data_IF_327274771700
#
_entry.id   IF_327274771700
#
_cell.length_a   1.000
_cell.length_b   1.000
_cell.length_c   1.000
_cell.angle_alpha   90.00
_cell.angle_beta   90.00
_cell.angle_gamma   90.00
#
_symmetry.space_group_name_H-M   'P 1'
#
loop_
_entity.id
_entity.type
_entity.pdbx_description
1 polymer ?
#
# COMPACT_ATOMS: atom_id res chain seq x y z
N UNK A 1 20.54 -51.18 -38.77
CA UNK A 1 19.19 -50.71 -38.49
C UNK A 1 19.06 -51.85 -37.11
N UNK A 2 20.54 -52.16 -37.16
CA UNK A 2 20.70 -52.65 -35.47
C UNK A 2 20.65 -51.69 -34.33
N UNK A 3 21.29 -50.55 -34.73
CA UNK A 3 21.24 -49.66 -33.51
C UNK A 3 19.79 -48.97 -33.27
N UNK A 4 19.57 -48.43 -34.45
CA UNK A 4 18.03 -47.95 -33.91
C UNK A 4 17.35 -48.40 -33.00
N UNK A 5 17.38 -50.04 -33.20
CA UNK A 5 16.27 -51.01 -32.19
C UNK A 5 17.29 -50.88 -30.71
N UNK A 6 18.58 -50.32 -30.74
CA UNK A 6 19.25 -50.36 -29.14
C UNK A 6 18.88 -49.35 -28.83
N UNK A 7 18.82 -47.95 -29.62
CA UNK A 7 18.37 -46.76 -28.99
C UNK A 7 17.05 -46.95 -28.69
N UNK A 8 15.86 -47.38 -29.40
CA UNK A 8 14.89 -47.16 -29.51
C UNK A 8 14.44 -48.06 -27.75
N UNK A 9 15.04 -49.15 -27.40
CA UNK A 9 15.17 -50.13 -26.43
C UNK A 9 15.35 -49.03 -24.85
N UNK A 10 16.46 -48.45 -24.91
CA UNK A 10 16.71 -47.83 -24.31
C UNK A 10 15.96 -46.52 -24.02
N UNK A 11 15.24 -45.76 -24.71
CA UNK A 11 14.03 -44.82 -24.83
C UNK A 11 13.03 -45.83 -24.07
N UNK A 12 12.71 -46.87 -24.26
CA UNK A 12 11.58 -47.67 -23.54
C UNK A 12 12.50 -48.14 -22.11
N UNK A 13 13.26 -47.88 -21.69
CA UNK A 13 13.47 -48.04 -19.90
C UNK A 13 12.65 -46.81 -19.34
N UNK A 14 11.44 -47.68 -18.74
CA UNK A 14 10.68 -46.44 -17.94
C UNK A 14 10.82 -46.14 -16.28
N UNK A 15 11.96 -46.61 -16.07
CA UNK A 15 12.38 -46.62 -14.61
C UNK A 15 13.36 -45.73 -14.56
N UNK A 16 14.37 -45.37 -15.02
CA UNK A 16 15.11 -44.12 -15.37
C UNK A 16 14.40 -42.74 -15.88
N UNK A 17 13.13 -43.19 -16.77
CA UNK A 17 12.74 -41.51 -17.37
C UNK A 17 11.74 -41.45 -16.08
N UNK A 18 10.88 -42.01 -14.40
CA UNK A 18 10.27 -41.65 -14.32
C UNK A 18 11.00 -40.80 -12.86
N UNK A 19 12.08 -41.33 -12.83
CA UNK A 19 13.12 -40.73 -11.84
C UNK A 19 13.49 -39.57 -12.26
N UNK A 20 14.11 -39.16 -13.65
CA UNK A 20 14.12 -37.87 -13.70
C UNK A 20 12.92 -37.02 -13.91
N UNK A 21 11.51 -37.82 -14.51
CA UNK A 21 10.42 -37.07 -14.27
C UNK A 21 9.78 -36.08 -12.96
N UNK A 22 10.09 -37.39 -11.90
CA UNK A 22 10.19 -36.83 -10.59
C UNK A 22 11.03 -35.88 -9.76
N UNK A 23 12.46 -35.77 -10.23
CA UNK A 23 13.06 -35.03 -10.15
C UNK A 23 12.76 -33.65 -10.64
N UNK A 24 12.34 -33.65 -11.96
CA UNK A 24 11.64 -32.20 -12.37
C UNK A 24 10.91 -31.55 -11.83
N UNK A 25 9.71 -32.39 -11.75
CA UNK A 25 9.18 -32.17 -11.07
C UNK A 25 8.81 -31.49 -9.70
N UNK A 26 9.91 -31.86 -8.62
CA UNK A 26 10.23 -31.71 -7.49
C UNK A 26 11.06 -30.11 -7.55
N UNK A 27 11.79 -30.43 -8.43
CA UNK A 27 12.37 -28.76 -9.11
C UNK A 27 11.64 -28.24 -8.94
N UNK A 28 10.74 -28.26 -10.28
CA UNK A 28 9.48 -26.93 -10.47
C UNK A 28 8.69 -27.06 -9.08
N UNK A 29 8.21 -27.71 -8.60
CA UNK A 29 7.63 -27.22 -7.49
C UNK A 29 8.18 -26.06 -5.85
N UNK A 30 9.23 -26.61 -6.33
CA UNK A 30 10.63 -25.60 -5.10
C UNK A 30 10.47 -24.42 -5.79
N UNK A 31 10.43 -24.30 -7.33
CA UNK A 31 10.57 -22.90 -8.12
C UNK A 31 9.39 -21.97 -7.57
N UNK A 32 8.23 -22.65 -7.53
CA UNK A 32 6.61 -22.36 -7.67
C UNK A 32 6.61 -21.97 -6.43
N UNK A 33 7.09 -22.81 -5.67
CA UNK A 33 7.05 -22.49 -4.16
C UNK A 33 7.78 -21.04 -3.36
N UNK A 34 9.25 -20.75 -3.71
CA UNK A 34 10.24 -19.98 -4.21
C UNK A 34 8.69 -18.57 -4.43
N UNK A 35 8.84 -18.73 -5.52
CA UNK A 35 7.89 -17.68 -6.28
C UNK A 35 6.40 -17.25 -5.57
N UNK A 36 5.67 -17.73 -4.94
CA UNK A 36 4.84 -17.88 -4.66
C UNK A 36 4.93 -17.09 -2.71
N UNK A 37 6.18 -17.77 -2.24
CA UNK A 37 6.41 -17.07 -0.79
C UNK A 37 6.91 -15.73 -0.98
N UNK A 38 7.59 -15.25 -1.90
CA UNK A 38 8.43 -14.01 -2.47
C UNK A 38 6.80 -12.75 -2.33
N UNK A 39 5.79 -13.73 -3.50
CA UNK A 39 4.55 -13.13 -3.37
C UNK A 39 3.78 -12.55 -2.64
N UNK A 40 3.65 -13.63 -1.46
CA UNK A 40 2.85 -13.48 -0.32
C UNK A 40 3.47 -12.57 1.14
N UNK A 41 4.94 -12.52 0.97
CA UNK A 41 5.86 -11.62 1.85
C UNK A 41 5.26 -9.85 1.38
N UNK A 42 5.39 -9.82 0.13
CA UNK A 42 5.27 -8.40 -0.69
C UNK A 42 3.39 -8.05 -0.38
N UNK A 43 2.65 -9.32 -0.76
CA UNK A 43 1.39 -8.59 -0.60
C UNK A 43 0.94 -8.03 1.25
N UNK A 44 1.49 -9.10 2.30
CA UNK A 44 1.16 -8.65 3.48
C UNK A 44 1.97 -7.19 3.68
N UNK A 45 3.23 -6.69 3.11
CA UNK A 45 4.05 -5.90 3.39
C UNK A 45 2.77 -4.71 3.02
N UNK A 46 2.67 -5.03 1.83
CA UNK A 46 1.52 -3.69 1.17
C UNK A 46 0.36 -3.48 2.00
N UNK A 47 -0.20 -4.38 2.50
CA UNK A 47 -1.23 -4.56 3.60
C UNK A 47 -0.92 -3.61 4.63
N UNK A 48 -0.19 -4.03 5.74
CA UNK A 48 0.39 -3.64 7.00
C UNK A 48 0.63 -1.81 6.37
N UNK A 49 1.49 -1.75 5.63
CA UNK A 49 1.83 -0.12 5.07
C UNK A 49 0.41 0.28 4.47
N UNK A 50 -0.33 -0.14 3.91
CA UNK A 50 -1.83 0.52 3.68
C UNK A 50 -2.57 0.75 4.78
N UNK A 51 -2.74 -0.03 5.72
CA UNK A 51 -3.51 -0.02 7.04
C UNK A 51 -2.73 1.53 7.87
N UNK A 52 -1.68 0.91 8.24
CA UNK A 52 -0.47 2.43 8.38
C UNK A 52 -1.02 3.68 8.14
N UNK A 53 -0.76 3.55 6.84
CA UNK A 53 -1.61 5.16 6.50
C UNK A 53 -3.05 5.60 6.57
N UNK A 54 -3.71 4.48 6.81
CA UNK A 54 -4.95 4.95 7.23
C UNK A 54 -5.00 4.99 8.41
N UNK A 55 -4.23 4.67 9.38
CA UNK A 55 -4.64 4.93 10.97
C UNK A 55 -4.07 6.12 11.18
N UNK A 56 -2.60 6.73 10.36
CA UNK A 56 -2.36 7.59 10.37
C UNK A 56 -2.77 8.75 10.14
N UNK A 57 -3.83 8.62 8.70
CA UNK A 57 -5.22 9.54 8.66
C UNK A 57 -6.20 10.20 8.96
N UNK A 58 -6.46 9.04 10.07
CA UNK A 58 -7.48 9.04 10.97
C UNK A 58 -6.97 9.48 12.24
N UNK A 59 -6.19 9.57 12.48
CA UNK A 59 -5.26 10.11 13.89
C UNK A 59 -5.28 11.78 13.27
N UNK A 60 -5.26 12.22 12.07
CA UNK A 60 -4.70 13.30 11.80
C UNK A 60 -6.20 14.26 11.81
N UNK A 61 -7.06 13.20 11.51
CA UNK A 61 -8.54 14.00 11.12
C UNK A 61 -9.03 13.83 12.55
N UNK A 62 -8.51 12.95 13.28
CA UNK A 62 -9.29 13.23 14.97
C UNK A 62 -8.35 14.11 15.53
N UNK A 63 -7.06 14.70 15.11
CA UNK A 63 -6.87 15.89 15.59
C UNK A 63 -6.80 17.01 15.23
N UNK A 64 -7.30 17.00 13.61
CA UNK A 64 -7.66 17.92 12.84
C UNK A 64 -8.97 18.72 13.45
N UNK A 65 -10.30 17.70 13.85
CA UNK A 65 -12.09 17.89 13.98
C UNK A 65 -11.31 18.66 15.57
N UNK A 66 -10.86 17.74 16.32
CA UNK A 66 -10.55 18.22 18.03
C UNK A 66 -9.97 19.77 18.19
N UNK A 67 -8.98 20.37 17.13
CA UNK A 67 -8.60 21.73 16.87
C UNK A 67 -9.74 22.47 16.23
N UNK A 68 -10.45 22.38 15.63
CA UNK A 68 -11.64 22.79 15.31
C UNK A 68 -12.44 23.41 16.37
N UNK A 69 -12.88 22.42 16.94
CA UNK A 69 -13.49 22.56 18.13
C UNK A 69 -13.02 23.20 19.60
N UNK A 70 -12.03 23.78 19.26
CA UNK A 70 -10.96 23.63 20.51
C UNK A 70 -10.91 25.76 20.76
N UNK A 71 -10.91 26.43 21.65
CA UNK A 71 -11.20 27.70 21.66
C UNK A 71 -10.05 28.44 20.98
N UNK A 72 -9.01 27.90 20.41
CA UNK A 72 -8.29 28.48 19.58
C UNK A 72 -8.78 27.70 18.06
N UNK A 73 -9.83 27.67 17.51
CA UNK A 73 -9.28 26.92 16.11
C UNK A 73 -8.66 27.05 15.09
N UNK A 74 -8.09 28.47 14.86
CA UNK A 74 -7.76 29.04 13.76
C UNK A 74 -5.79 29.17 13.99
N UNK A 75 -5.47 29.27 15.55
CA UNK A 75 -4.27 29.26 15.79
C UNK A 75 -3.02 28.01 15.39
N UNK A 76 -1.83 27.84 15.55
CA UNK A 76 -1.16 26.85 15.53
C UNK A 76 -0.60 26.78 16.74
N UNK A 77 -0.67 25.28 16.98
CA UNK A 77 -0.42 24.52 18.22
C UNK A 77 -0.93 23.05 18.15
N UNK A 78 -0.54 22.54 19.83
CA UNK A 78 -0.90 20.75 19.81
C UNK A 78 -0.08 20.09 18.63
N UNK A 79 0.80 20.53 17.64
CA UNK A 79 1.46 19.86 17.06
C UNK A 79 0.86 19.94 15.31
N UNK A 80 -0.44 20.54 15.37
CA UNK A 80 -1.07 21.18 13.96
C UNK A 80 -0.34 22.42 13.80
N UNK A 81 -0.13 22.77 12.42
CA UNK A 81 0.38 24.26 11.77
C UNK A 81 -1.28 25.22 11.36
N UNK A 82 -1.44 26.03 11.24
CA UNK A 82 -2.32 26.85 10.73
C UNK A 82 -2.13 28.01 10.06
N UNK A 83 -2.06 27.71 8.90
CA UNK A 83 -1.74 29.28 7.82
C UNK A 83 -3.42 29.72 6.91
N UNK A 84 -3.54 30.53 7.40
CA UNK A 84 -4.68 31.23 6.43
C UNK A 84 -4.10 31.45 4.93
N UNK A 85 -4.99 30.56 4.03
CA UNK A 85 -4.33 30.99 2.36
C UNK A 85 -5.19 32.21 1.78
N UNK A 86 -6.47 32.21 1.67
CA UNK A 86 -6.90 32.93 1.04
C UNK A 86 -8.86 33.26 1.68
N UNK A 87 -8.72 34.74 1.01
CA UNK A 87 -9.89 35.04 1.79
C UNK A 87 -11.06 35.39 -0.14
N UNK A 88 -11.90 34.57 -0.03
CA UNK A 88 -13.37 34.55 -1.18
C UNK A 88 -14.19 35.34 -1.07
N UNK A 89 -14.52 36.56 -1.83
CA UNK A 89 -15.95 37.10 -1.71
C UNK A 89 -16.94 36.52 -1.78
N UNK A 90 -18.14 36.24 -1.82
CA UNK A 90 -19.27 35.44 -2.13
C UNK A 90 -20.45 36.53 -1.43
N UNK A 91 -20.90 37.03 -2.68
CA UNK A 91 -22.06 38.22 -2.17
C UNK A 91 -21.29 38.98 -1.42
N UNK A 92 -22.86 39.28 -0.33
CA UNK A 92 -22.94 40.76 0.65
C UNK A 92 -21.41 39.55 2.00
N UNK A 93 -20.83 38.58 1.58
CA UNK A 93 -19.89 37.87 2.58
C UNK A 93 -19.08 37.29 2.18
N UNK A 94 -17.86 36.87 3.14
CA UNK A 94 -16.84 36.55 2.73
C UNK A 94 -16.04 34.87 3.28
N UNK A 95 -15.69 34.33 2.82
CA UNK A 95 -15.08 32.77 2.77
C UNK A 95 -13.53 33.07 3.21
N UNK A 96 -13.04 32.70 4.30
CA UNK A 96 -11.71 32.34 4.81
C UNK A 96 -11.93 31.35 4.32
N UNK A 97 -10.07 30.85 3.87
CA UNK A 97 -9.83 29.49 3.87
C UNK A 97 -8.62 29.32 4.88
N UNK A 98 -8.30 28.33 5.63
CA UNK A 98 -7.24 27.89 6.26
C UNK A 98 -7.06 26.50 6.23
N UNK A 99 -5.42 26.38 5.84
CA UNK A 99 -4.60 25.10 5.77
C UNK A 99 -4.06 24.38 7.22
N UNK A 100 -4.85 23.58 7.32
CA UNK A 100 -4.03 22.79 8.71
C UNK A 100 -3.27 21.88 8.13
N UNK A 101 -1.79 21.49 8.83
CA UNK A 101 -1.08 20.39 8.61
C UNK A 101 -0.68 19.92 9.99
N UNK A 102 -1.39 18.85 9.83
CA UNK A 102 -1.36 17.76 10.96
C UNK A 102 -0.82 16.48 10.70
N UNK A 103 1.08 16.20 11.19
CA UNK A 103 1.49 14.95 10.80
C UNK A 103 1.51 14.54 9.15
N UNK A 104 1.93 15.05 8.94
CA UNK A 104 2.24 16.12 7.16
C UNK A 104 1.29 15.50 6.33
N UNK A 105 -0.35 15.52 6.88
CA UNK A 105 -1.40 15.66 5.78
C UNK A 105 -1.71 17.08 6.18
N UNK A 106 -2.13 17.53 5.20
CA UNK A 106 -2.96 18.73 4.80
C UNK A 106 -4.16 18.81 4.25
N UNK A 107 -5.00 19.74 5.42
CA UNK A 107 -6.39 19.89 4.88
C UNK A 107 -6.71 21.34 4.84
N UNK A 108 -7.35 21.50 3.84
CA UNK A 108 -8.02 22.96 3.74
C UNK A 108 -9.60 23.02 4.23
N UNK A 109 -9.90 24.20 4.96
CA UNK A 109 -11.02 24.11 5.77
C UNK A 109 -11.49 25.85 5.49
N UNK A 110 -13.00 25.86 5.09
CA UNK A 110 -13.66 26.82 4.70
C UNK A 110 -14.30 27.25 5.67
N UNK A 111 -14.23 28.41 6.58
CA UNK A 111 -15.08 29.31 7.07
C UNK A 111 -15.69 30.50 6.65
N UNK A 112 -16.82 30.98 7.39
CA UNK A 112 -17.20 31.95 7.07
C UNK A 112 -16.38 33.09 7.61
N UNK A 113 -16.30 34.11 6.62
CA UNK A 113 -15.54 35.50 7.19
C UNK A 113 -15.99 36.49 8.03
N UNK A 114 -14.95 37.02 9.11
CA UNK A 114 -15.95 38.20 10.31
C UNK A 114 -16.06 39.47 9.78
#
# INVERSE_FOLDING_TARGET
>A
MKMIKKTAKLLRDTSGETMVEVLVAFTLLTIVMLVFSQGLASATTSEVTAKNNRDNADNAMISLQKKLISSTPRTSGDGIVVQQKDTYTAGTGTIDSYEYTVDGNTYIVFVPGT
#
